data_IF_643535927574
#
_entry.id   IF_643535927574
#
_cell.length_a   1.000
_cell.length_b   1.000
_cell.length_c   1.000
_cell.angle_alpha   90.00
_cell.angle_beta   90.00
_cell.angle_gamma   90.00
#
_symmetry.space_group_name_H-M   'P 1'
#
loop_
_entity.id
_entity.type
_entity.pdbx_description
1 polymer ?
#
# COMPACT_ATOMS: atom_id res chain seq x y z
N UNK A 1 11.92 2.90 -31.85
CA UNK A 1 11.45 3.31 -31.79
C UNK A 1 11.08 4.39 -30.61
N UNK A 2 10.11 4.93 -30.66
CA UNK A 2 9.65 6.15 -29.22
C UNK A 2 8.24 5.97 -28.72
N UNK A 3 7.63 6.13 -27.85
CA UNK A 3 7.37 6.69 -26.95
C UNK A 3 6.99 8.03 -26.75
N UNK A 4 5.95 8.68 -26.90
CA UNK A 4 5.81 9.86 -26.85
C UNK A 4 4.12 10.04 -26.27
N UNK A 5 4.14 10.69 -25.07
CA UNK A 5 2.60 10.80 -24.24
C UNK A 5 2.27 11.91 -23.44
N UNK A 6 1.72 12.75 -23.01
CA UNK A 6 1.10 14.22 -22.12
C UNK A 6 0.12 13.87 -21.49
N UNK A 7 0.13 14.34 -20.31
CA UNK A 7 -0.84 13.72 -19.40
C UNK A 7 -0.94 15.32 -18.24
N UNK A 8 -1.97 15.62 -18.04
CA UNK A 8 -2.19 17.35 -17.11
C UNK A 8 -2.44 16.66 -15.49
N UNK A 9 -1.48 16.69 -14.85
CA UNK A 9 -1.35 17.16 -13.19
C UNK A 9 -2.03 18.48 -12.81
N UNK A 10 -2.88 18.36 -11.88
CA UNK A 10 -3.92 19.19 -11.39
C UNK A 10 -3.50 20.19 -9.78
N UNK A 11 -1.57 20.37 -10.52
CA UNK A 11 -1.36 21.12 -9.29
C UNK A 11 -0.35 22.23 -10.06
N UNK A 12 0.15 23.05 -8.86
CA UNK A 12 1.32 23.69 -10.12
C UNK A 12 2.75 22.99 -9.95
N UNK A 13 3.30 23.72 -11.32
CA UNK A 13 4.52 22.85 -12.14
C UNK A 13 5.92 23.17 -11.09
N UNK A 14 6.05 23.74 -9.94
CA UNK A 14 6.92 23.49 -9.00
C UNK A 14 6.37 22.19 -7.89
N UNK A 15 5.17 22.06 -7.60
CA UNK A 15 4.50 20.99 -6.29
C UNK A 15 5.08 19.95 -7.04
N UNK A 16 4.85 19.59 -8.46
CA UNK A 16 4.99 18.27 -8.94
C UNK A 16 6.46 18.14 -9.21
N UNK A 17 7.13 18.94 -9.66
CA UNK A 17 8.78 18.71 -9.05
C UNK A 17 9.38 18.84 -8.27
N UNK A 18 8.34 18.75 -7.45
CA UNK A 18 8.85 18.39 -5.62
C UNK A 18 8.34 17.12 -5.41
N UNK A 19 7.65 16.88 -5.69
CA UNK A 19 7.27 15.34 -5.78
C UNK A 19 8.18 14.70 -6.03
N UNK A 20 8.68 14.18 -7.25
CA UNK A 20 9.83 13.78 -8.14
C UNK A 20 11.11 14.05 -7.55
N UNK A 21 11.29 15.29 -6.88
CA UNK A 21 12.68 14.89 -6.53
C UNK A 21 13.08 13.60 -4.85
N UNK A 22 11.59 14.10 -4.29
CA UNK A 22 11.13 13.18 -2.72
C UNK A 22 11.49 11.72 -2.98
N UNK A 23 11.90 11.44 -1.67
CA UNK A 23 12.07 9.51 -1.58
C UNK A 23 10.61 9.05 -1.88
N UNK A 24 10.59 8.21 -2.68
CA UNK A 24 9.64 7.41 -2.65
C UNK A 24 9.31 7.54 -3.91
N UNK A 25 9.08 8.82 -4.63
CA UNK A 25 8.88 9.04 -5.97
C UNK A 25 8.88 7.85 -7.26
N UNK A 26 10.63 7.08 -7.18
CA UNK A 26 10.73 6.41 -7.68
C UNK A 26 9.96 4.16 -7.62
N UNK A 27 9.92 4.03 -6.46
CA UNK A 27 8.54 3.76 -6.01
C UNK A 27 7.47 3.23 -6.07
N UNK A 28 7.00 5.31 -6.03
CA UNK A 28 5.39 4.89 -6.57
C UNK A 28 4.76 4.98 -7.59
N UNK A 29 5.63 5.36 -8.91
CA UNK A 29 6.04 5.54 -9.82
C UNK A 29 6.54 3.93 -10.84
N UNK A 30 6.65 2.85 -10.24
CA UNK A 30 7.39 1.93 -11.14
C UNK A 30 5.99 0.73 -10.70
N UNK A 31 5.63 0.38 -11.89
CA UNK A 31 4.19 -0.38 -12.06
C UNK A 31 4.36 -1.48 -11.01
N UNK A 32 3.49 -2.19 -10.31
CA UNK A 32 3.29 -3.60 -9.74
C UNK A 32 3.35 -4.66 -10.26
N UNK A 33 2.88 -4.69 -11.66
CA UNK A 33 2.57 -5.74 -12.67
C UNK A 33 3.80 -6.02 -13.33
N UNK A 34 5.32 -4.56 -13.50
CA UNK A 34 6.33 -5.70 -13.94
C UNK A 34 7.40 -6.16 -12.97
N UNK A 35 8.46 -7.07 -13.97
CA UNK A 35 9.24 -7.41 -12.74
C UNK A 35 10.42 -6.78 -12.60
N UNK A 36 10.11 -5.08 -11.88
CA UNK A 36 10.92 -4.17 -11.76
C UNK A 36 11.12 -4.18 -10.28
N UNK A 37 11.96 -4.16 -9.13
CA UNK A 37 12.20 -4.08 -7.88
C UNK A 37 12.90 -2.39 -8.17
N UNK A 38 12.84 -1.39 -7.39
CA UNK A 38 13.52 -0.32 -6.91
C UNK A 38 14.56 -0.72 -5.86
N UNK A 39 15.49 -0.34 -5.79
CA UNK A 39 16.84 -1.01 -5.14
C UNK A 39 17.36 0.34 -4.27
N UNK A 40 17.70 0.97 -5.11
CA UNK A 40 18.30 2.65 -4.77
C UNK A 40 17.58 3.50 -5.95
N UNK A 41 16.84 4.68 -5.12
CA UNK A 41 16.81 6.35 -5.61
C UNK A 41 17.67 7.08 -5.48
N UNK A 42 17.84 7.66 -7.09
CA UNK A 42 18.69 8.55 -7.46
C UNK A 42 18.74 9.81 -6.17
N UNK A 43 19.38 10.70 -5.35
CA UNK A 43 19.27 11.69 -4.60
C UNK A 43 18.81 13.18 -5.46
N UNK A 44 19.01 13.16 -6.49
CA UNK A 44 18.86 14.42 -7.19
C UNK A 44 18.50 14.24 -8.78
N UNK A 45 17.49 14.86 -9.57
CA UNK A 45 17.01 14.84 -10.38
C UNK A 45 18.27 15.39 -11.31
N UNK A 46 18.94 15.89 -11.73
CA UNK A 46 19.65 17.02 -12.19
C UNK A 46 21.24 15.00 -12.49
N UNK A 47 21.10 14.93 -11.02
CA UNK A 47 22.52 13.53 -10.80
C UNK A 47 21.88 12.22 -10.16
N UNK A 48 23.08 11.61 -10.40
CA UNK A 48 22.67 10.45 -9.77
C UNK A 48 22.44 9.25 -10.70
N UNK A 49 21.95 8.02 -9.99
CA UNK A 49 21.60 6.47 -10.40
C UNK A 49 20.50 5.98 -9.60
N UNK A 50 19.77 5.84 -10.59
CA UNK A 50 18.35 4.90 -9.91
C UNK A 50 18.54 3.42 -10.11
N UNK A 51 18.80 2.26 -9.20
CA UNK A 51 18.78 1.61 -9.76
C UNK A 51 18.11 0.09 -9.17
N UNK A 52 17.40 -0.48 -10.06
CA UNK A 52 16.40 -1.63 -10.23
C UNK A 52 17.12 -3.17 -10.50
N UNK A 53 16.38 -4.04 -9.56
CA UNK A 53 16.71 -5.00 -9.41
C UNK A 53 15.74 -5.75 -10.59
N UNK A 54 15.87 -6.78 -11.33
CA UNK A 54 15.35 -7.46 -12.55
C UNK A 54 15.00 -9.02 -12.36
N UNK A 55 14.71 -9.77 -13.01
CA UNK A 55 14.43 -11.31 -12.83
C UNK A 55 15.96 -11.39 -13.30
N UNK A 56 16.34 -13.10 -12.83
CA UNK A 56 17.72 -13.42 -12.92
C UNK A 56 18.74 -12.89 -12.45
N UNK A 57 18.66 -11.37 -11.13
CA UNK A 57 20.04 -10.92 -11.24
C UNK A 57 20.11 -9.89 -11.68
N UNK A 58 19.99 -9.80 -12.71
CA UNK A 58 20.09 -8.36 -13.78
C UNK A 58 20.01 -7.26 -13.05
N UNK A 59 20.26 -6.13 -13.27
CA UNK A 59 19.95 -4.88 -12.52
C UNK A 59 19.63 -3.86 -13.89
N UNK A 60 18.66 -2.70 -13.49
CA UNK A 60 18.93 -1.51 -14.44
C UNK A 60 19.46 -0.67 -13.82
N UNK A 61 20.41 0.47 -14.50
CA UNK A 61 21.22 1.26 -13.95
C UNK A 61 20.37 2.31 -14.48
N UNK A 62 20.09 3.19 -14.39
CA UNK A 62 19.22 4.82 -14.82
C UNK A 62 20.30 6.01 -14.08
N UNK A 63 20.82 6.28 -14.79
CA UNK A 63 21.44 7.65 -14.74
C UNK A 63 21.25 9.02 -15.05
N UNK A 64 20.81 9.69 -14.15
CA UNK A 64 20.04 11.30 -14.27
C UNK A 64 21.55 11.90 -15.38
N UNK A 65 21.00 12.46 -16.83
CA UNK A 65 21.71 13.12 -17.92
C UNK A 65 21.94 14.53 -17.74
N UNK A 66 23.06 15.40 -17.04
CA UNK A 66 23.04 16.67 -16.64
C UNK A 66 22.88 17.25 -18.04
N UNK A 67 23.30 16.99 -19.26
CA UNK A 67 22.97 17.71 -20.59
C UNK A 67 21.38 17.96 -20.85
N UNK A 68 20.87 17.36 -20.02
CA UNK A 68 19.00 16.92 -20.61
C UNK A 68 18.63 17.84 -19.48
N UNK A 69 19.32 18.29 -18.79
CA UNK A 69 18.33 18.65 -17.23
C UNK A 69 18.22 20.13 -17.13
N UNK A 70 17.00 20.53 -16.69
CA UNK A 70 16.86 21.89 -16.56
C UNK A 70 16.07 22.17 -15.72
N UNK A 71 16.26 22.87 -14.72
CA UNK A 71 15.61 23.22 -13.07
C UNK A 71 14.18 23.60 -12.89
N UNK A 72 12.91 22.40 -12.55
CA UNK A 72 11.83 23.08 -12.34
C UNK A 72 11.21 23.03 -14.11
N UNK A 73 11.99 22.05 -15.01
CA UNK A 73 11.24 21.89 -16.35
C UNK A 73 12.10 20.59 -17.04
N UNK A 74 12.87 19.86 -16.88
CA UNK A 74 13.20 19.19 -17.77
C UNK A 74 14.34 18.25 -17.12
N UNK A 75 14.39 16.72 -16.67
CA UNK A 75 15.19 15.90 -16.36
C UNK A 75 15.14 14.98 -17.61
N UNK A 76 16.36 13.92 -17.92
CA UNK A 76 16.46 12.83 -18.13
C UNK A 76 16.98 11.39 -17.84
N UNK A 77 17.19 10.39 -18.09
CA UNK A 77 17.76 9.48 -18.02
C UNK A 77 17.74 8.57 -18.65
N UNK A 78 18.89 7.78 -18.25
CA UNK A 78 19.83 6.73 -19.53
C UNK A 78 19.74 5.46 -18.81
N UNK A 79 20.01 4.39 -19.60
CA UNK A 79 20.29 3.45 -19.05
C UNK A 79 21.91 2.80 -19.54
N UNK A 80 22.85 2.52 -18.59
CA UNK A 80 23.69 2.56 -18.44
C UNK A 80 24.93 1.61 -18.50
N UNK A 81 24.41 0.53 -17.95
CA UNK A 81 25.38 -1.13 -17.83
C UNK A 81 24.50 -1.90 -18.76
N UNK A 82 24.99 -2.80 -19.26
CA UNK A 82 24.83 -3.94 -20.07
C UNK A 82 24.07 -4.85 -19.17
N UNK A 83 23.75 -5.96 -19.31
CA UNK A 83 23.29 -6.68 -20.83
C UNK A 83 21.79 -5.01 -21.06
N UNK A 84 21.24 -4.23 -20.12
CA UNK A 84 20.08 -3.95 -20.23
C UNK A 84 20.26 -2.94 -21.52
N UNK A 85 21.21 -1.96 -21.37
CA UNK A 85 21.33 -0.73 -22.23
C UNK A 85 21.40 -1.20 -23.64
N UNK A 86 22.46 -2.37 -23.99
CA UNK A 86 22.34 -3.34 -25.28
C UNK A 86 21.07 -4.13 -25.64
N UNK A 87 20.42 -3.78 -24.74
CA UNK A 87 18.47 -4.85 -25.30
C UNK A 87 17.97 -4.07 -25.58
N UNK A 88 17.52 -2.89 -24.57
CA UNK A 88 16.93 -1.53 -24.50
C UNK A 88 16.53 -0.73 -24.88
N UNK A 89 18.48 -0.40 -24.98
CA UNK A 89 18.58 1.09 -25.51
C UNK A 89 17.91 2.19 -24.92
N UNK A 90 17.25 2.64 -23.41
CA UNK A 90 16.55 3.32 -22.58
C UNK A 90 17.37 4.82 -22.51
N UNK A 91 16.21 5.75 -23.22
CA UNK A 91 16.89 7.08 -22.99
C UNK A 91 14.83 8.02 -22.83
N UNK A 92 14.72 8.59 -21.84
CA UNK A 92 13.54 9.08 -20.91
C UNK A 92 13.83 10.25 -20.61
N UNK A 93 12.88 11.33 -21.17
CA UNK A 93 13.22 12.32 -20.82
C UNK A 93 11.71 12.87 -20.50
N UNK A 94 11.50 13.67 -19.51
CA UNK A 94 10.71 14.29 -18.47
C UNK A 94 10.73 15.41 -19.06
N UNK A 95 9.65 16.14 -19.60
CA UNK A 95 9.30 17.74 -19.96
C UNK A 95 8.27 18.26 -18.87
N UNK A 96 8.12 19.18 -17.72
CA UNK A 96 7.26 19.84 -17.19
C UNK A 96 7.21 21.42 -17.75
N UNK A 97 5.92 21.41 -18.18
CA UNK A 97 5.30 22.97 -18.45
C UNK A 97 3.83 23.25 -17.65
N UNK A 98 4.27 24.65 -17.86
CA UNK A 98 2.71 25.34 -16.95
C UNK A 98 1.54 25.19 -17.96
N UNK A 99 0.40 24.94 -17.45
CA UNK A 99 -0.33 24.26 -18.12
C UNK A 99 -2.01 25.18 -17.18
N UNK A 100 -2.79 25.52 -18.02
CA UNK A 100 -4.25 26.50 -17.10
C UNK A 100 -4.93 25.43 -15.94
N UNK A 101 -4.60 24.68 -16.36
CA UNK A 101 -5.63 23.34 -15.38
C UNK A 101 -4.30 22.71 -14.30
N UNK A 102 -3.41 23.14 -14.38
CA UNK A 102 -1.76 22.84 -13.89
C UNK A 102 -0.46 23.05 -14.40
N UNK A 103 -0.14 21.48 -14.37
CA UNK A 103 1.14 21.27 -15.38
C UNK A 103 1.14 20.24 -15.86
N UNK A 104 1.23 20.08 -17.33
CA UNK A 104 1.46 19.26 -18.56
C UNK A 104 2.84 19.07 -18.51
N UNK A 105 2.77 17.50 -18.00
CA UNK A 105 4.06 16.53 -18.29
C UNK A 105 4.10 15.68 -19.65
N UNK A 106 5.27 15.65 -20.48
CA UNK A 106 5.36 15.55 -21.26
C UNK A 106 6.53 14.00 -20.74
N UNK A 107 5.92 13.07 -21.70
CA UNK A 107 7.55 11.98 -21.25
C UNK A 107 7.68 11.56 -22.76
N UNK A 108 9.30 11.79 -22.87
CA UNK A 108 9.50 11.26 -24.16
C UNK A 108 10.64 9.83 -24.34
N UNK A 109 10.20 8.96 -24.66
CA UNK A 109 11.02 7.44 -24.47
C UNK A 109 11.52 7.17 -25.99
N UNK A 110 12.78 7.31 -25.96
CA UNK A 110 13.60 6.41 -26.46
C UNK A 110 14.12 5.37 -26.67
N UNK A 111 13.55 3.91 -26.87
CA UNK A 111 14.01 2.65 -26.72
C UNK A 111 13.84 2.21 -27.87
N UNK A 112 14.15 0.21 -27.81
CA UNK A 112 13.91 -0.75 -28.97
C UNK A 112 12.79 -1.38 -27.99
N UNK A 113 12.45 -1.36 -26.81
CA UNK A 113 11.14 -2.12 -26.27
C UNK A 113 9.40 -1.48 -26.86
N UNK A 114 9.04 -2.64 -27.37
CA UNK A 114 7.66 -1.90 -27.97
C UNK A 114 6.65 -0.86 -27.46
N UNK A 115 6.63 -0.67 -27.84
CA UNK A 115 5.02 0.70 -27.66
C UNK A 115 3.98 -0.20 -26.90
N UNK A 116 3.65 -1.41 -27.19
CA UNK A 116 2.50 -2.32 -26.74
C UNK A 116 2.73 -2.89 -25.15
N UNK A 117 4.22 -2.76 -24.50
CA UNK A 117 5.12 -3.12 -23.22
C UNK A 117 4.77 -1.84 -22.13
N UNK A 118 4.85 -0.80 -23.16
CA UNK A 118 5.69 0.68 -22.60
C UNK A 118 4.16 0.91 -21.91
N UNK A 119 3.58 1.46 -23.07
CA UNK A 119 2.04 1.80 -22.97
C UNK A 119 1.29 1.58 -21.43
N UNK A 120 1.04 0.77 -21.01
CA UNK A 120 0.47 -0.05 -19.78
C UNK A 120 1.51 0.80 -18.37
N UNK A 121 2.69 0.54 -18.71
CA UNK A 121 3.56 1.22 -17.83
C UNK A 121 3.36 2.80 -17.56
N UNK A 122 3.44 3.41 -18.87
CA UNK A 122 2.93 4.53 -18.52
C UNK A 122 1.47 5.35 -17.99
N UNK A 123 0.55 4.67 -18.68
CA UNK A 123 -0.61 4.74 -18.58
C UNK A 123 -0.91 4.36 -16.24
N UNK A 124 -0.24 3.37 -15.74
CA UNK A 124 -0.13 3.18 -14.97
C UNK A 124 0.64 4.61 -13.64
N UNK A 125 2.00 5.23 -14.58
CA UNK A 125 2.64 6.41 -14.07
C UNK A 125 1.71 7.45 -14.48
N UNK A 126 0.83 7.71 -15.08
CA UNK A 126 -0.25 9.06 -15.19
C UNK A 126 -1.23 9.04 -14.45
N UNK A 127 -1.61 7.70 -14.14
CA UNK A 127 -2.99 7.60 -12.81
C UNK A 127 -2.37 7.73 -11.65
N UNK A 128 -1.34 7.09 -11.17
CA UNK A 128 -1.02 7.19 -9.50
C UNK A 128 -0.58 8.54 -9.65
N UNK A 129 0.43 9.31 -10.54
CA UNK A 129 1.11 10.12 -10.08
C UNK A 129 -0.02 11.69 -9.94
N UNK A 130 -1.40 11.43 -10.71
CA UNK A 130 -2.13 12.73 -10.37
C UNK A 130 -3.12 12.02 -8.94
N UNK A 131 -3.42 10.72 -8.62
CA UNK A 131 -3.50 10.16 -7.40
C UNK A 131 -2.75 10.75 -6.20
N UNK A 132 -1.95 10.23 -6.61
CA UNK A 132 -0.66 10.75 -5.55
C UNK A 132 -0.39 12.67 -5.18
N UNK A 133 -0.75 13.27 -6.45
CA UNK A 133 -0.87 14.56 -5.78
C UNK A 133 -2.03 15.04 -5.58
N UNK A 134 -3.13 14.74 -5.60
CA UNK A 134 -4.52 14.62 -5.65
C UNK A 134 -4.79 13.86 -3.65
N UNK A 135 -4.15 13.21 -3.34
CA UNK A 135 -4.26 12.85 -1.90
C UNK A 135 -3.33 13.58 -0.95
N UNK A 136 -1.94 14.10 -1.87
CA UNK A 136 -1.20 15.01 -1.25
C UNK A 136 -2.30 16.55 -0.92
N UNK A 137 -2.88 16.81 -1.98
CA UNK A 137 -3.89 18.03 -2.20
C UNK A 137 -4.73 18.38 -0.46
N UNK A 138 -5.45 16.94 -0.72
CA UNK A 138 -6.54 16.32 0.60
C UNK A 138 -6.19 16.72 1.87
N UNK A 139 -4.78 16.19 2.07
CA UNK A 139 -3.93 16.34 3.31
C UNK A 139 -3.52 17.31 3.78
N UNK A 140 -3.13 18.22 3.08
CA UNK A 140 -2.36 19.78 3.55
C UNK A 140 -4.33 20.43 3.71
N UNK A 141 -5.32 19.93 3.26
CA UNK A 141 -6.39 20.76 3.56
C UNK A 141 -6.51 20.07 4.93
N UNK A 142 -7.24 18.67 5.25
CA UNK A 142 -7.05 18.43 6.12
C UNK A 142 -6.25 19.16 7.50
N UNK A 143 -4.84 18.77 7.53
CA UNK A 143 -3.77 19.39 8.25
C UNK A 143 -4.52 21.38 8.45
N UNK A 144 -4.29 21.79 7.50
CA UNK A 144 -4.69 23.12 7.63
C UNK A 144 -5.99 23.47 8.28
N UNK A 145 -6.90 22.52 8.03
CA UNK A 145 -8.44 22.53 9.18
C UNK A 145 -7.88 22.25 10.64
N UNK A 146 -7.30 21.91 10.74
CA UNK A 146 -6.69 21.18 12.02
C UNK A 146 -5.61 21.57 13.01
N UNK A 147 -4.80 22.46 12.26
CA UNK A 147 -3.36 23.38 12.72
C UNK A 147 -2.88 24.31 12.24
N UNK A 148 -2.26 25.36 12.91
CA UNK A 148 -2.31 26.77 11.87
C UNK A 148 -0.56 26.35 10.98
N UNK A 149 -0.27 25.72 10.91
CA UNK A 149 1.15 25.02 10.91
C UNK A 149 0.93 23.60 10.31
N UNK A 150 1.19 23.32 8.50
CA UNK A 150 1.66 22.08 8.10
C UNK A 150 3.42 22.09 8.18
N UNK A 151 3.85 21.09 9.29
CA UNK A 151 4.96 20.83 9.92
C UNK A 151 4.76 19.36 9.31
N UNK A 152 6.37 19.06 8.68
CA UNK A 152 6.06 17.40 8.22
C UNK A 152 6.61 16.91 9.30
N UNK A 153 5.95 15.60 9.68
CA UNK A 153 5.79 14.75 11.10
C UNK A 153 6.82 13.90 10.81
N UNK A 154 7.48 13.68 12.09
CA UNK A 154 8.50 12.57 12.23
C UNK A 154 7.71 11.22 12.57
N UNK A 155 7.81 10.23 11.58
CA UNK A 155 6.67 8.89 11.79
C UNK A 155 7.99 7.51 12.07
N UNK A 156 7.13 7.23 13.36
CA UNK A 156 8.02 5.70 13.61
C UNK A 156 6.82 4.68 12.66
N UNK A 157 7.58 3.50 12.48
CA UNK A 157 7.08 2.86 11.84
C UNK A 157 7.75 1.17 11.53
N UNK A 158 6.70 0.41 12.59
CA UNK A 158 7.34 -1.12 12.42
C UNK A 158 6.49 -2.11 11.28
N UNK A 159 7.36 -3.36 11.32
CA UNK A 159 6.78 -4.06 9.95
C UNK A 159 7.00 -3.13 8.26
N UNK A 160 7.84 -2.45 8.56
CA UNK A 160 8.27 -1.33 7.04
C UNK A 160 8.64 -2.00 6.08
N UNK A 161 9.54 -3.20 6.25
CA UNK A 161 9.51 -4.33 4.90
C UNK A 161 8.77 -5.12 4.26
N UNK A 162 7.37 -5.12 4.91
CA UNK A 162 6.34 -5.64 4.25
C UNK A 162 5.54 -4.94 3.67
N UNK A 163 4.50 -5.30 2.76
CA UNK A 163 3.73 -4.64 1.83
C UNK A 163 3.10 -3.65 1.66
N UNK A 164 2.59 -3.67 3.20
CA UNK A 164 1.96 -2.30 3.33
C UNK A 164 3.31 -1.11 3.74
N UNK A 165 3.90 -1.70 4.81
CA UNK A 165 4.65 -1.05 5.22
C UNK A 165 5.63 -0.01 4.06
N UNK A 166 6.21 -1.26 2.99
CA UNK A 166 6.92 -0.11 1.90
C UNK A 166 6.42 0.63 1.37
N UNK A 167 4.78 0.61 0.60
CA UNK A 167 4.08 1.37 0.15
C UNK A 167 3.89 2.56 1.14
N UNK A 168 3.60 2.75 2.47
CA UNK A 168 3.28 3.45 3.18
C UNK A 168 4.55 4.20 3.25
N UNK A 169 6.16 3.46 3.16
CA UNK A 169 6.96 4.78 3.62
C UNK A 169 7.23 5.28 2.75
N UNK A 170 7.03 4.92 0.87
CA UNK A 170 7.09 5.42 -0.21
C UNK A 170 5.58 6.98 -0.04
N UNK A 171 4.97 6.71 0.10
CA UNK A 171 3.90 7.78 -0.01
C UNK A 171 4.27 8.37 1.29
N UNK A 172 4.13 8.33 2.42
CA UNK A 172 4.64 9.27 3.57
C UNK A 172 6.29 10.47 3.01
N UNK A 173 6.73 9.35 2.99
CA UNK A 173 8.18 10.33 2.15
C UNK A 173 7.67 11.33 1.39
N UNK A 174 6.66 10.93 -0.07
CA UNK A 174 6.47 11.94 -1.15
C UNK A 174 5.73 12.86 -0.66
N UNK A 175 4.59 12.74 0.56
CA UNK A 175 4.58 13.73 1.17
C UNK A 175 4.90 14.61 1.88
N UNK A 176 6.69 14.65 2.59
CA UNK A 176 7.46 15.17 2.88
C UNK A 176 7.97 14.66 4.36
N UNK A 177 6.91 14.15 4.51
CA UNK A 177 7.16 13.51 6.32
C UNK A 177 8.79 12.60 6.07
N UNK A 178 9.20 12.57 7.61
CA UNK A 178 10.56 11.54 7.62
C UNK A 178 9.96 10.00 8.25
N UNK A 179 10.20 9.08 7.82
CA UNK A 179 9.99 7.92 8.27
C UNK A 179 10.90 7.40 9.02
N UNK A 180 10.53 6.90 10.28
CA UNK A 180 11.87 6.11 10.78
C UNK A 180 11.27 4.72 10.97
N UNK A 181 12.05 3.98 10.70
CA UNK A 181 11.67 2.66 10.80
C UNK A 181 12.19 1.91 11.58
N UNK A 182 11.52 1.22 12.71
CA UNK A 182 12.02 0.48 13.57
C UNK A 182 12.10 -1.20 13.07
N UNK A 183 13.27 -1.41 13.73
CA UNK A 183 14.11 -2.70 12.69
C UNK A 183 14.39 -3.38 13.80
N UNK A 184 13.91 -4.91 13.60
CA UNK A 184 14.81 -6.06 14.80
C UNK A 184 16.14 -6.43 14.63
N UNK A 185 16.69 -5.96 13.53
CA UNK A 185 18.22 -5.74 13.24
C UNK A 185 19.14 -5.05 13.36
N UNK A 186 20.17 -4.80 13.04
CA UNK A 186 21.36 -3.73 12.27
C UNK A 186 20.62 -2.76 12.12
N UNK A 187 20.49 -1.22 12.47
CA UNK A 187 19.68 -0.12 12.27
C UNK A 187 20.57 0.52 11.05
N UNK A 188 20.68 1.04 10.24
CA UNK A 188 20.82 2.20 9.35
C UNK A 188 20.54 3.59 9.69
N UNK A 189 20.81 4.22 8.61
CA UNK A 189 20.16 5.87 8.68
C UNK A 189 18.74 5.93 8.82
N UNK A 190 17.87 6.97 9.23
CA UNK A 190 16.67 6.13 9.09
C UNK A 190 15.99 5.07 10.14
N UNK A 191 16.93 4.56 10.80
CA UNK A 191 15.99 3.41 11.26
C UNK A 191 16.65 3.48 12.68
N UNK A 192 15.72 2.48 13.64
CA UNK A 192 16.20 2.46 14.91
C UNK A 192 15.55 1.06 15.36
N UNK A 193 16.93 0.28 16.18
CA UNK A 193 16.88 -1.02 16.62
C UNK A 193 15.41 -0.65 17.59
N UNK A 194 14.39 -1.97 17.09
CA UNK A 194 13.07 -1.88 17.62
C UNK A 194 13.21 -3.87 18.43
N UNK A 195 13.09 -4.10 19.54
CA UNK A 195 13.43 -5.68 19.67
C UNK A 195 11.72 -5.69 20.63
N UNK A 196 10.91 -6.39 19.90
CA UNK A 196 10.27 -6.64 20.18
C UNK A 196 9.53 -7.17 21.80
N UNK A 197 10.22 -7.83 22.48
CA UNK A 197 10.01 -8.22 23.90
C UNK A 197 10.35 -7.47 24.41
N UNK A 198 11.67 -6.31 24.63
CA UNK A 198 12.04 -5.48 25.60
C UNK A 198 12.41 -3.92 24.88
N UNK A 199 11.73 -3.26 24.44
CA UNK A 199 11.73 -2.34 23.61
C UNK A 199 12.40 -0.89 24.64
N UNK A 200 13.34 -0.37 23.95
CA UNK A 200 14.55 0.61 24.55
C UNK A 200 13.18 1.77 25.40
N UNK A 201 12.93 1.98 26.12
CA UNK A 201 12.69 3.32 26.73
C UNK A 201 12.37 4.88 25.96
N UNK A 202 13.46 5.18 24.96
CA UNK A 202 13.64 6.19 24.05
C UNK A 202 13.42 5.61 23.09
N UNK A 203 12.72 4.64 22.56
CA UNK A 203 12.26 4.09 21.39
C UNK A 203 11.70 5.53 20.38
N UNK A 204 11.05 5.82 21.27
CA UNK A 204 10.17 6.70 20.70
C UNK A 204 10.28 8.19 20.48
N UNK A 205 11.02 8.43 21.17
CA UNK A 205 12.37 9.52 21.48
C UNK A 205 11.80 10.84 19.64
N UNK A 206 11.46 11.84 20.14
CA UNK A 206 11.55 13.07 18.72
C UNK A 206 10.41 12.36 17.50
N UNK A 207 9.67 11.06 18.11
CA UNK A 207 8.54 11.01 16.90
C UNK A 207 6.89 11.45 17.35
N UNK A 208 6.27 12.06 16.47
CA UNK A 208 5.20 12.88 16.28
C UNK A 208 4.02 11.61 16.40
N UNK A 209 4.25 10.42 15.75
CA UNK A 209 3.42 9.26 15.99
C UNK A 209 4.07 7.96 15.39
N UNK A 210 3.30 7.00 15.63
CA UNK A 210 3.88 5.38 15.60
C UNK A 210 2.83 4.49 14.61
N UNK A 211 3.13 4.14 13.89
CA UNK A 211 2.47 3.19 12.94
C UNK A 211 2.97 1.84 13.24
N UNK A 212 2.10 0.76 13.88
CA UNK A 212 2.66 -0.08 13.91
C UNK A 212 1.62 -1.44 13.42
N UNK A 213 2.48 -2.09 11.93
CA UNK A 213 2.62 -2.74 11.09
C UNK A 213 2.75 -4.11 11.40
N UNK A 214 4.02 -4.19 12.31
CA UNK A 214 4.70 -5.82 12.27
C UNK A 214 3.37 -6.79 12.86
N UNK A 215 3.95 -8.23 12.45
CA UNK A 215 3.47 -9.34 13.01
C UNK A 215 3.82 -10.22 12.05
N UNK A 216 3.56 -11.31 12.30
CA UNK A 216 3.83 -12.47 12.18
C UNK A 216 2.84 -12.76 10.26
N UNK A 217 2.98 -13.39 9.25
CA UNK A 217 2.23 -13.59 8.25
C UNK A 217 1.20 -14.59 8.68
N UNK A 218 -0.01 -14.45 8.30
CA UNK A 218 -1.16 -15.18 8.46
C UNK A 218 -1.00 -16.02 7.90
N UNK A 219 -0.63 -16.13 6.81
CA UNK A 219 -0.86 -17.02 5.48
C UNK A 219 0.01 -17.98 6.10
N UNK A 220 -0.66 -19.16 6.17
CA UNK A 220 0.48 -20.44 6.75
C UNK A 220 -0.67 -21.50 6.94
N UNK A 221 -0.13 -22.16 7.26
CA UNK A 221 -1.11 -23.90 8.00
C UNK A 221 -1.50 -23.33 9.44
N UNK A 222 -2.78 -23.23 9.76
CA UNK A 222 -3.44 -23.02 11.51
C UNK A 222 -2.99 -24.20 11.88
N UNK A 223 -2.15 -24.80 12.19
CA UNK A 223 -1.82 -25.60 13.72
C UNK A 223 -1.40 -24.73 14.70
N UNK A 224 -1.26 -25.58 15.76
CA UNK A 224 -0.80 -24.97 16.84
C UNK A 224 0.35 -23.70 17.15
N UNK A 225 1.49 -24.34 16.81
CA UNK A 225 2.47 -22.96 16.26
C UNK A 225 2.42 -21.87 16.21
N UNK A 226 2.07 -22.20 14.62
CA UNK A 226 1.77 -20.89 13.70
C UNK A 226 0.33 -20.01 14.59
N UNK A 227 -0.57 -20.26 14.83
CA UNK A 227 -1.40 -20.09 15.63
C UNK A 227 -0.32 -19.20 16.78
N UNK A 228 0.19 -19.66 17.72
CA UNK A 228 0.58 -19.31 18.73
C UNK A 228 1.68 -18.12 18.31
N UNK A 229 2.69 -18.60 17.07
CA UNK A 229 3.30 -17.20 16.13
C UNK A 229 2.40 -15.45 16.01
N UNK A 230 0.69 -15.93 15.30
CA UNK A 230 0.04 -15.18 14.98
C UNK A 230 0.00 -14.33 15.99
N UNK A 231 -0.62 -15.03 17.41
CA UNK A 231 -1.14 -14.50 18.49
C UNK A 231 0.51 -13.81 19.21
N UNK A 232 1.07 -14.04 19.38
CA UNK A 232 2.05 -13.70 20.55
C UNK A 232 3.22 -12.57 19.54
N UNK A 233 3.08 -12.61 18.16
CA UNK A 233 4.38 -11.47 17.63
C UNK A 233 3.08 -10.38 17.18
N UNK A 234 1.98 -10.38 17.74
CA UNK A 234 0.92 -9.41 17.50
C UNK A 234 0.35 -8.43 19.06
N UNK A 235 0.19 -9.48 20.01
CA UNK A 235 -0.05 -8.75 20.91
C UNK A 235 0.75 -8.15 22.72
N UNK A 236 1.54 -9.10 22.52
CA UNK A 236 2.82 -8.64 23.57
C UNK A 236 3.67 -7.26 22.75
N UNK A 237 4.10 -7.21 21.81
CA UNK A 237 4.63 -5.97 21.04
C UNK A 237 3.90 -4.55 20.98
N UNK A 238 2.25 -4.59 20.45
CA UNK A 238 1.87 -3.85 20.30
C UNK A 238 1.27 -3.59 21.97
N UNK A 239 1.15 -4.51 22.77
CA UNK A 239 1.28 -3.64 24.21
C UNK A 239 2.36 -2.81 24.79
N UNK A 240 3.68 -3.57 24.74
CA UNK A 240 4.64 -2.96 25.26
C UNK A 240 4.84 -0.93 24.38
N UNK A 241 4.72 -1.35 22.72
CA UNK A 241 4.45 -0.52 22.00
C UNK A 241 3.53 0.92 22.47
N UNK A 242 2.27 0.75 23.02
CA UNK A 242 1.42 1.37 23.22
C UNK A 242 1.44 1.87 25.18
N UNK A 243 2.24 1.47 25.92
CA UNK A 243 2.84 1.89 27.16
C UNK A 243 3.85 3.02 27.08
N UNK A 244 5.12 2.69 25.31
CA UNK A 244 6.05 3.59 25.28
C UNK A 244 4.99 4.83 24.89
N UNK A 245 4.20 4.70 24.13
CA UNK A 245 3.04 5.82 23.24
C UNK A 245 2.57 6.70 24.73
N UNK A 246 2.19 5.95 25.63
CA UNK A 246 1.64 6.45 26.85
C UNK A 246 2.68 6.98 27.70
N UNK A 247 3.75 6.84 27.58
CA UNK A 247 4.60 7.87 28.43
C UNK A 247 5.59 9.01 28.08
N UNK A 248 5.44 8.54 26.08
CA UNK A 248 6.28 9.43 25.26
C UNK A 248 5.45 11.06 25.45
N UNK A 249 6.85 12.39 25.82
CA UNK A 249 6.48 13.32 25.47
C UNK A 249 5.93 14.08 24.20
N UNK A 250 6.37 13.17 23.64
CA UNK A 250 6.34 13.54 21.32
C UNK A 250 5.54 13.15 20.54
N UNK A 251 5.44 11.94 20.95
CA UNK A 251 4.49 10.94 20.21
C UNK A 251 2.90 10.59 20.81
N UNK A 252 1.94 11.42 20.12
CA UNK A 252 0.50 11.84 20.45
C UNK A 252 -0.49 10.54 19.92
N UNK A 253 0.08 9.86 18.65
CA UNK A 253 -0.82 8.86 18.00
C UNK A 253 0.01 7.80 17.65
N UNK A 254 -0.65 6.49 18.25
CA UNK A 254 -0.67 5.43 17.81
C UNK A 254 -1.63 4.77 16.48
N UNK A 255 -1.40 4.31 14.99
CA UNK A 255 -2.10 3.55 14.48
C UNK A 255 -1.65 2.25 14.05
N UNK A 256 -2.66 1.30 15.11
CA UNK A 256 -2.20 -0.56 14.94
C UNK A 256 -2.80 -0.81 13.93
N UNK A 257 -2.45 -1.70 12.95
CA UNK A 257 -3.01 -2.56 12.97
C UNK A 257 -3.66 -3.64 13.21
N UNK A 258 -4.81 -3.80 12.41
CA UNK A 258 -6.34 -4.72 13.17
C UNK A 258 -6.62 -5.40 11.42
N UNK A 259 -7.55 -6.33 11.86
CA UNK A 259 -7.95 -6.76 10.12
C UNK A 259 -9.87 -7.22 10.55
N UNK A 260 -10.24 -7.28 9.64
CA UNK A 260 -11.73 -7.37 9.71
C UNK A 260 -12.05 -9.05 9.97
N UNK A 261 -11.08 -9.59 10.51
CA UNK A 261 -11.06 -10.84 10.84
C UNK A 261 -11.59 -11.40 12.15
N UNK A 262 -11.70 -10.02 13.42
CA UNK A 262 -12.44 -9.27 14.04
C UNK A 262 -14.07 -9.57 14.04
N UNK A 263 -14.71 -9.77 13.13
CA UNK A 263 -16.41 -10.00 12.83
C UNK A 263 -16.41 -11.48 12.52
N UNK A 264 -15.42 -12.59 12.64
CA UNK A 264 -15.60 -13.57 12.28
C UNK A 264 -15.93 -13.85 10.50
N UNK A 265 -15.67 -15.61 10.32
CA UNK A 265 -15.66 -15.90 9.14
C UNK A 265 -16.86 -16.07 8.59
N UNK A 266 -18.35 -15.90 9.49
CA UNK A 266 -19.27 -16.99 8.90
C UNK A 266 -20.52 -15.64 9.08
N UNK A 267 -20.69 -14.60 8.34
CA UNK A 267 -21.45 -13.82 8.65
C UNK A 267 -22.40 -13.89 7.40
N UNK A 268 -22.49 -14.04 6.57
CA UNK A 268 -23.26 -14.29 5.05
C UNK A 268 -23.61 -13.15 4.74
N UNK A 269 -25.22 -12.33 4.86
CA UNK A 269 -25.45 -11.18 3.75
C UNK A 269 -25.80 -9.91 4.95
N UNK A 270 -24.91 -10.03 6.74
CA UNK A 270 -25.22 -9.83 7.35
C UNK A 270 -24.18 -8.12 6.67
N UNK A 271 -24.62 -6.80 7.14
CA UNK A 271 -23.91 -5.92 6.85
C UNK A 271 -23.20 -5.17 8.11
N UNK A 272 -21.83 -6.06 8.27
CA UNK A 272 -21.16 -5.29 9.29
C UNK A 272 -20.13 -4.00 9.28
N UNK A 273 -20.13 -3.26 10.63
CA UNK A 273 -19.71 -1.74 10.69
C UNK A 273 -18.98 -2.06 12.13
N UNK A 274 -18.26 -0.65 12.53
CA UNK A 274 -17.22 -0.48 13.57
C UNK A 274 -17.81 -0.66 14.73
N UNK A 275 -19.02 -0.60 14.57
CA UNK A 275 -20.25 -1.25 16.09
C UNK A 275 -20.52 -2.13 15.92
N UNK A 276 -20.57 -3.21 14.65
CA UNK A 276 -21.06 -4.67 14.45
C UNK A 276 -20.10 -5.48 15.65
N UNK A 277 -21.06 -6.60 16.20
CA UNK A 277 -20.00 -7.77 17.08
C UNK A 277 -18.73 -8.72 16.82
N UNK A 278 -17.81 -8.79 17.57
CA UNK A 278 -17.20 -9.65 17.42
C UNK A 278 -17.39 -11.14 17.08
N UNK A 279 -16.75 -11.89 15.86
CA UNK A 279 -16.78 -13.20 15.94
C UNK A 279 -16.45 -13.94 16.74
N UNK A 280 -16.64 -15.49 16.88
CA UNK A 280 -16.39 -16.66 17.82
C UNK A 280 -14.86 -17.30 17.45
N UNK A 281 -14.78 -16.99 16.69
CA UNK A 281 -13.55 -17.84 15.51
C UNK A 281 -11.80 -17.07 16.15
N UNK A 282 -10.98 -18.26 15.87
CA UNK A 282 -9.35 -17.63 16.09
C UNK A 282 -9.22 -16.46 16.02
N UNK A 283 -9.50 -16.11 15.01
CA UNK A 283 -9.23 -14.23 14.36
C UNK A 283 -9.60 -13.52 15.23
N UNK A 284 -10.66 -13.88 15.30
CA UNK A 284 -11.64 -12.82 15.93
C UNK A 284 -11.27 -12.92 16.90
N UNK A 285 -10.50 -13.35 17.92
CA UNK A 285 -10.40 -13.48 18.89
C UNK A 285 -9.01 -13.04 19.44
N UNK A 286 -8.24 -13.33 18.13
CA UNK A 286 -6.61 -12.78 18.04
C UNK A 286 -6.98 -11.09 17.74
N UNK A 287 -7.94 -10.72 16.96
CA UNK A 287 -8.06 -9.35 16.50
C UNK A 287 -8.37 -8.73 17.92
N UNK A 288 -8.82 -9.19 19.05
CA UNK A 288 -9.99 -8.57 19.92
C UNK A 288 -8.42 -8.10 21.21
N UNK A 289 -7.89 -9.07 21.28
CA UNK A 289 -7.03 -9.09 22.10
C UNK A 289 -5.69 -8.14 21.41
N UNK A 290 -5.54 -8.13 20.38
CA UNK A 290 -4.86 -7.27 19.66
C UNK A 290 -5.60 -5.84 19.83
N UNK A 291 -6.46 -5.41 19.44
CA UNK A 291 -6.96 -4.14 19.61
C UNK A 291 -7.05 -3.80 21.34
N UNK A 292 -7.06 -4.51 22.32
CA UNK A 292 -7.58 -4.89 23.77
C UNK A 292 -5.88 -4.32 24.22
N UNK A 293 -4.68 -4.87 23.92
CA UNK A 293 -3.31 -4.48 23.51
C UNK A 293 -2.71 -3.03 23.19
N UNK A 294 -3.47 -2.56 22.44
CA UNK A 294 -3.27 -1.17 22.15
C UNK A 294 -3.79 0.03 22.85
N UNK A 295 -4.78 -0.32 23.88
CA UNK A 295 -5.60 0.85 24.65
C UNK A 295 -4.34 1.13 25.65
N UNK A 296 -4.52 2.76 25.63
CA UNK A 296 -4.16 3.19 26.87
C UNK A 296 -5.18 3.55 28.07
N UNK A 297 -4.28 3.91 29.26
CA UNK A 297 -5.42 4.82 30.45
C UNK A 297 -6.54 5.29 29.75
N UNK A 298 -7.95 6.10 30.27
CA UNK A 298 -8.82 6.70 30.26
C UNK A 298 -8.73 8.06 30.55
N UNK A 299 -7.36 8.05 31.02
CA UNK A 299 -6.87 9.78 31.53
C UNK A 299 -5.92 9.80 30.58
N UNK A 300 -5.46 9.19 29.28
CA UNK A 300 -4.06 9.57 28.31
C UNK A 300 -4.83 10.43 27.36
N UNK A 301 -4.02 11.27 27.19
CA UNK A 301 -4.55 12.43 25.87
C UNK A 301 -3.66 11.58 24.98
N UNK A 302 -3.44 10.47 25.07
CA UNK A 302 -2.89 9.95 23.49
C UNK A 302 -4.05 9.13 22.80
N UNK A 303 -4.35 9.21 21.57
CA UNK A 303 -5.43 8.75 20.45
C UNK A 303 -4.46 7.92 20.02
N UNK A 304 -5.03 6.49 20.10
CA UNK A 304 -4.96 5.41 19.28
C UNK A 304 -6.39 4.73 18.22
N UNK A 305 -5.94 4.61 16.82
CA UNK A 305 -6.53 4.21 16.11
C UNK A 305 -6.23 2.81 15.54
N UNK A 306 -7.18 2.17 15.41
CA UNK A 306 -6.67 0.35 15.09
C UNK A 306 -7.95 0.09 13.57
N UNK A 307 -6.77 -0.18 12.38
CA UNK A 307 -7.33 -0.21 11.70
C UNK A 307 -7.41 -2.15 11.06
N UNK A 308 -9.41 -1.62 11.21
CA UNK A 308 -9.29 -3.24 10.61
C UNK A 308 -8.86 -3.35 9.07
N UNK A 309 -8.29 -3.85 8.70
CA UNK A 309 -7.35 -4.31 6.84
C UNK A 309 -8.89 -5.66 6.91
N UNK A 310 -9.29 -5.40 5.34
CA UNK A 310 -9.76 -5.91 4.22
C UNK A 310 -8.75 -6.52 3.66
N UNK A 311 -9.26 -7.41 2.46
CA UNK A 311 -8.11 -7.99 1.51
C UNK A 311 -7.48 -7.14 0.92
N UNK A 312 -6.20 -6.90 1.00
CA UNK A 312 -5.62 -6.14 0.58
C UNK A 312 -5.10 -6.28 -0.74
N UNK A 313 -5.62 -5.58 -2.11
CA UNK A 313 -5.32 -5.90 -3.52
C UNK A 313 -4.03 -5.37 -4.11
N UNK A 314 -3.01 -5.96 -3.93
CA UNK A 314 -1.30 -5.03 -4.40
C UNK A 314 -1.14 -6.40 -5.36
N UNK A 315 -0.99 -6.00 -6.64
CA UNK A 315 0.06 -6.16 -7.90
C UNK A 315 1.63 -6.72 -7.17
N UNK A 316 2.25 -5.71 -6.45
CA UNK A 316 3.53 -6.12 -5.64
C UNK A 316 3.41 -7.24 -4.91
N UNK A 317 2.39 -7.97 -3.90
CA UNK A 317 2.78 -9.10 -3.31
C UNK A 317 0.90 -9.23 -2.37
N UNK A 318 1.21 -10.26 -1.09
CA UNK A 318 -0.26 -10.60 -0.86
C UNK A 318 -0.86 -11.52 -1.60
N UNK A 319 -2.48 -11.45 -1.55
CA UNK A 319 -3.27 -12.62 -2.68
C UNK A 319 -3.05 -12.62 -4.47
N UNK A 320 -3.39 -11.25 -4.65
CA UNK A 320 -3.36 -10.70 -5.84
C UNK A 320 -2.26 -11.76 -6.52
N UNK A 321 -0.74 -11.73 -6.97
CA UNK A 321 0.12 -12.18 -7.62
C UNK A 321 -0.18 -13.72 -7.16
N UNK A 322 -0.81 -14.30 -6.52
CA UNK A 322 -1.23 -15.51 -6.60
C UNK A 322 -1.95 -16.01 -7.29
N UNK A 323 -3.06 -15.33 -6.92
CA UNK A 323 -4.23 -16.02 -7.89
C UNK A 323 -3.82 -14.99 -9.84
N UNK A 324 -3.09 -14.39 -10.03
CA UNK A 324 -2.87 -13.89 -11.17
C UNK A 324 -1.92 -15.16 -11.86
N UNK A 325 -0.96 -15.71 -10.92
CA UNK A 325 -0.17 -16.81 -11.53
C UNK A 325 -1.39 -18.21 -11.88
N UNK A 326 -2.30 -18.83 -10.85
CA UNK A 326 -3.04 -19.53 -10.92
C UNK A 326 -4.21 -19.43 -12.16
N UNK A 327 -4.46 -18.22 -12.29
CA UNK A 327 -5.82 -17.90 -13.54
C UNK A 327 -4.70 -17.55 -14.92
N UNK A 328 -3.86 -17.20 -15.18
CA UNK A 328 -2.72 -17.50 -16.17
C UNK A 328 -2.29 -18.80 -16.52
N UNK A 329 -2.26 -19.85 -15.78
CA UNK A 329 -2.37 -21.36 -15.95
C UNK A 329 -3.63 -22.15 -16.28
N UNK A 330 -4.67 -20.90 -16.30
CA UNK A 330 -6.05 -21.52 -16.67
C UNK A 330 -6.88 -22.39 -15.35
N UNK A 331 -5.95 -22.29 -14.20
CA UNK A 331 -6.49 -23.03 -12.90
C UNK A 331 -7.81 -22.22 -12.07
N UNK A 332 -7.93 -21.13 -12.24
CA UNK A 332 -8.86 -20.08 -11.68
C UNK A 332 -9.74 -20.12 -11.86
N UNK A 333 -10.65 -19.96 -10.97
CA UNK A 333 -12.16 -20.01 -11.04
C UNK A 333 -13.13 -19.99 -9.69
N UNK A 334 -14.41 -19.57 -9.88
CA UNK A 334 -15.39 -19.51 -8.39
C UNK A 334 -15.12 -20.90 -7.15
N UNK A 335 -15.19 -20.45 -6.18
CA UNK A 335 -15.88 -21.64 -5.01
C UNK A 335 -16.32 -22.35 -5.41
N UNK A 336 -16.63 -23.90 -5.51
CA UNK A 336 -17.52 -24.69 -5.79
C UNK A 336 -19.22 -24.52 -4.68
N UNK A 337 -19.66 -24.50 -4.58
CA UNK A 337 -21.12 -24.74 -3.72
C UNK A 337 -21.14 -23.90 -2.57
N UNK A 338 -20.39 -22.33 -3.06
CA UNK A 338 -20.11 -20.96 -2.00
C UNK A 338 -20.00 -19.89 -2.73
N UNK A 339 -20.86 -18.56 -2.77
CA UNK A 339 -20.37 -17.41 -3.58
C UNK A 339 -20.25 -16.42 -1.89
N UNK A 340 -18.91 -16.31 -1.47
CA UNK A 340 -19.05 -15.85 0.12
C UNK A 340 -18.78 -14.38 -0.29
N UNK A 341 -19.29 -13.39 0.51
CA UNK A 341 -18.62 -11.76 0.33
C UNK A 341 -16.89 -11.61 0.76
N UNK A 342 -16.33 -10.68 -0.01
CA UNK A 342 -15.13 -10.29 0.09
C UNK A 342 -15.07 -8.85 0.35
N UNK A 343 -14.56 -8.30 1.44
CA UNK A 343 -14.99 -7.21 1.90
C UNK A 343 -12.54 -6.61 1.79
N UNK A 344 -12.87 -5.67 -0.04
CA UNK A 344 -11.29 -5.77 0.21
C UNK A 344 -11.05 -4.24 -0.07
N UNK A 345 -9.30 -4.15 -0.17
CA UNK A 345 -8.99 -2.37 -0.35
C UNK A 345 -7.83 -2.78 -0.74
N UNK A 346 -7.85 -1.49 -2.06
CA UNK A 346 -6.73 -1.17 -2.51
C UNK A 346 -5.46 -0.66 -1.94
N UNK A 347 -4.26 -1.10 -2.12
CA UNK A 347 -3.05 -0.72 -1.21
C UNK A 347 -2.90 0.70 -1.23
N UNK A 348 -3.39 1.75 -1.83
CA UNK A 348 -3.61 2.70 -1.96
C UNK A 348 -3.92 3.50 -0.95
N UNK A 349 -5.58 3.21 -1.17
CA UNK A 349 -6.57 3.63 -0.10
C UNK A 349 -6.14 2.94 1.34
N UNK A 350 -5.69 2.11 1.29
CA UNK A 350 -4.76 1.78 2.01
C UNK A 350 -4.21 2.27 3.23
N UNK A 351 -2.93 3.25 2.41
CA UNK A 351 -2.10 4.00 2.57
C UNK A 351 -2.80 5.10 2.82
N UNK A 352 -3.86 5.85 2.31
CA UNK A 352 -4.59 7.06 2.56
C UNK A 352 -5.20 7.15 4.10
N UNK A 353 -5.59 6.00 4.32
CA UNK A 353 -6.58 5.48 5.27
C UNK A 353 -4.97 5.73 6.54
N UNK A 354 -4.05 5.20 6.51
CA UNK A 354 -3.35 5.12 7.89
C UNK A 354 -2.82 6.41 7.59
N UNK A 355 -2.22 7.28 6.71
CA UNK A 355 -1.84 8.83 6.53
C UNK A 355 -2.84 9.31 7.32
N UNK A 356 -4.39 9.12 6.92
CA UNK A 356 -5.25 10.17 7.51
C UNK A 356 -5.63 9.64 8.88
N UNK A 357 -5.38 8.82 9.50
CA UNK A 357 -5.51 8.32 10.85
C UNK A 357 -4.11 8.41 11.76
N UNK A 358 -3.34 9.35 11.27
CA UNK A 358 -1.85 9.87 11.64
C UNK A 358 -2.60 11.36 11.86
N UNK A 359 -3.21 12.31 10.78
CA UNK A 359 -3.11 13.35 10.47
C UNK A 359 -4.44 13.72 11.13
N UNK A 360 -5.70 12.87 10.88
CA UNK A 360 -7.10 13.59 11.49
C UNK A 360 -7.25 13.41 12.85
N UNK A 361 -7.73 14.27 13.83
CA UNK A 361 -7.89 14.41 15.25
C UNK A 361 -9.09 13.32 15.58
N UNK A 362 -10.20 13.68 14.40
CA UNK A 362 -11.42 12.74 14.54
C UNK A 362 -11.55 11.22 14.53
N UNK A 363 -10.57 10.49 14.02
CA UNK A 363 -10.32 9.37 13.60
C UNK A 363 -9.36 9.06 14.65
N UNK A 364 -10.75 7.43 15.58
CA UNK A 364 -9.98 6.80 16.74
C UNK A 364 -11.04 5.54 17.10
N UNK A 365 -10.32 5.08 17.80
CA UNK A 365 -10.82 3.19 18.27
C UNK A 365 -10.73 2.43 16.35
N UNK A 366 -11.88 1.70 16.69
CA UNK A 366 -11.47 0.89 15.13
C UNK A 366 -12.28 1.57 14.29
N UNK A 367 -11.10 1.36 12.81
CA UNK A 367 -11.92 1.72 11.73
C UNK A 367 -11.94 0.61 10.46
N UNK A 368 -12.76 0.81 9.90
CA UNK A 368 -12.68 -0.37 8.62
C UNK A 368 -11.83 0.13 7.63
N UNK A 369 -11.11 -0.04 7.22
CA UNK A 369 -10.43 -0.51 5.80
C UNK A 369 -10.72 -1.06 4.94
N UNK A 370 -12.07 -0.90 4.36
CA UNK A 370 -12.04 -1.44 3.21
C UNK A 370 -12.92 -0.75 2.48
N UNK A 371 -12.95 -1.34 0.99
CA UNK A 371 -13.69 -0.40 -0.19
C UNK A 371 -15.42 -0.30 0.14
N UNK A 372 -15.91 0.83 -0.01
CA UNK A 372 -17.53 0.89 -0.05
C UNK A 372 -17.88 0.26 -0.59
N UNK A 373 -17.63 -0.81 -1.58
CA UNK A 373 -18.84 -1.82 -2.21
C UNK A 373 -17.60 -3.20 -1.82
N UNK A 374 -17.94 -3.99 -0.84
CA UNK A 374 -17.82 -5.52 -0.98
C UNK A 374 -18.35 -6.19 -2.19
N UNK A 375 -17.64 -7.46 -2.78
CA UNK A 375 -17.91 -8.15 -3.46
C UNK A 375 -18.45 -9.87 -3.65
N UNK A 376 -19.10 -10.23 -4.06
CA UNK A 376 -19.00 -11.86 -4.41
C UNK A 376 -18.06 -12.80 -4.47
N UNK A 377 -17.76 -13.43 -4.56
CA UNK A 377 -16.49 -14.33 -5.01
C UNK A 377 -16.74 -14.60 -6.80
N UNK A 378 -17.88 -14.78 -7.31
CA UNK A 378 -18.07 -15.38 -8.57
C UNK A 378 -18.00 -13.65 -9.33
N UNK A 379 -18.39 -12.26 -8.65
CA UNK A 379 -18.22 -11.23 -9.63
C UNK A 379 -16.67 -11.01 -9.38
N UNK A 380 -15.97 -11.17 -8.16
CA UNK A 380 -14.09 -11.05 -8.09
C UNK A 380 -13.71 -11.75 -9.02
N UNK A 381 -14.29 -13.43 -9.55
CA UNK A 381 -13.65 -14.11 -10.41
C UNK A 381 -13.75 -13.22 -11.65
N UNK A 382 -14.86 -13.37 -12.00
CA UNK A 382 -14.88 -12.49 -13.63
C UNK A 382 -14.40 -11.27 -13.57
N UNK A 383 -14.12 -10.58 -13.18
CA UNK A 383 -13.44 -9.42 -12.68
C UNK A 383 -11.87 -9.44 -13.27
N UNK A 384 -11.66 -10.66 -12.45
CA UNK A 384 -10.20 -11.25 -11.98
C UNK A 384 -10.07 -11.57 -13.79
N UNK A 385 -10.78 -12.38 -13.98
CA UNK A 385 -10.24 -13.23 -15.48
C UNK A 385 -11.03 -12.41 -16.68
N UNK A 386 -11.46 -11.46 -16.68
CA UNK A 386 -11.46 -10.40 -17.56
C UNK A 386 -10.45 -9.73 -18.28
N UNK A 387 -10.27 -9.40 -16.82
CA UNK A 387 -8.46 -8.10 -16.41
C UNK A 387 -7.63 -8.92 -17.16
N UNK A 388 -7.21 -10.34 -16.66
CA UNK A 388 -6.09 -11.05 -16.94
C UNK A 388 -6.40 -11.66 -18.39
N UNK A 389 -7.24 -11.38 -19.12
CA UNK A 389 -7.91 -12.14 -20.48
C UNK A 389 -7.69 -13.51 -20.19
N UNK A 390 -8.29 -14.47 -19.42
CA UNK A 390 -7.70 -15.88 -19.03
C UNK A 390 -9.48 -16.34 -18.63
N UNK A 391 -9.72 -17.27 -19.16
CA UNK A 391 -11.03 -18.48 -18.96
C UNK A 391 -11.12 -18.45 -17.53
N UNK A 392 -11.84 -18.39 -16.74
CA UNK A 392 -12.10 -18.58 -15.40
C UNK A 392 -13.43 -20.03 -15.13
N UNK A 393 -13.41 -21.00 -16.11
CA UNK A 393 -14.40 -22.20 -16.27
C UNK A 393 -14.26 -23.26 -15.13
N UNK A 394 -12.89 -23.59 -14.23
CA UNK A 394 -12.60 -24.68 -13.19
C UNK A 394 -13.24 -23.78 -11.87
N UNK A 395 -14.44 -24.60 -11.18
CA UNK A 395 -14.54 -24.55 -10.08
C UNK A 395 -13.84 -25.06 -8.79
N UNK A 396 -13.63 -24.37 -7.76
CA UNK A 396 -12.64 -24.33 -6.71
C UNK A 396 -12.97 -25.54 -5.82
N UNK A 397 -12.46 -26.32 -5.94
CA UNK A 397 -12.94 -27.35 -4.40
C UNK A 397 -12.32 -26.58 -3.03
N UNK A 398 -13.03 -26.52 -1.61
CA UNK A 398 -12.30 -26.13 -0.67
C UNK A 398 -11.42 -26.77 0.21
N UNK A 399 -11.37 -28.01 -0.48
CA UNK A 399 -9.98 -28.45 -0.61
C UNK A 399 -9.08 -28.31 -0.83
N UNK A 400 -8.68 -27.58 -1.74
CA UNK A 400 -7.56 -26.80 -2.58
C UNK A 400 -7.36 -25.76 -1.63
N UNK A 401 -7.80 -24.77 -1.16
CA UNK A 401 -7.34 -23.88 0.53
C UNK A 401 -6.82 -24.84 1.38
N UNK A 402 -7.85 -26.33 2.00
CA UNK A 402 -7.52 -26.52 3.01
C UNK A 402 -6.19 -27.11 2.93
N UNK A 403 -5.65 -27.83 1.65
CA UNK A 403 -4.33 -28.33 1.31
C UNK A 403 -3.06 -27.14 1.81
N UNK A 404 -3.74 -26.63 1.54
CA UNK A 404 -2.30 -24.84 1.43
C UNK A 404 -2.53 -24.50 3.80
N UNK A 405 -3.59 -24.48 3.91
CA UNK A 405 -4.06 -23.62 5.14
C UNK A 405 -4.29 -24.11 6.26
N UNK A 406 -4.97 -25.20 5.95
CA UNK A 406 -5.50 -26.43 7.25
C UNK A 406 -7.04 -25.94 6.94
N UNK A 407 -7.61 -26.96 7.61
CA UNK A 407 -9.30 -26.68 7.41
C UNK A 407 -9.34 -25.42 8.29
N UNK A 408 -9.21 -24.90 9.23
CA UNK A 408 -9.21 -23.89 9.91
C UNK A 408 -8.72 -22.47 9.08
N UNK A 409 -7.72 -22.57 8.66
CA UNK A 409 -7.18 -21.52 7.62
C UNK A 409 -8.12 -21.66 6.90
N UNK A 410 -8.43 -22.19 6.23
CA UNK A 410 -9.59 -22.46 5.03
C UNK A 410 -10.83 -21.69 4.67
N UNK A 411 -11.46 -22.04 5.92
CA UNK A 411 -12.37 -21.57 6.83
C UNK A 411 -12.00 -19.89 6.98
N UNK A 412 -11.34 -19.32 8.06
CA UNK A 412 -11.21 -18.29 8.18
C UNK A 412 -10.66 -17.24 7.76
N UNK A 413 -9.72 -17.69 6.60
CA UNK A 413 -9.46 -16.70 5.28
C UNK A 413 -10.03 -16.93 3.75
N UNK A 414 -9.76 -17.88 3.59
CA UNK A 414 -9.61 -17.96 1.93
C UNK A 414 -11.26 -18.11 1.69
N UNK A 415 -12.72 -18.85 2.36
CA UNK A 415 -13.99 -18.54 2.41
C UNK A 415 -14.34 -17.94 3.93
N UNK A 416 -13.78 -17.18 4.18
CA UNK A 416 -14.94 -15.92 5.09
C UNK A 416 -15.53 -15.79 4.02
N UNK A 417 -16.77 -15.19 4.80
CA UNK A 417 -17.69 -14.63 4.43
C UNK A 417 -18.31 -13.30 4.97
N UNK A 418 -17.74 -12.40 4.58
CA UNK A 418 -18.14 -10.86 5.58
C UNK A 418 -17.99 -9.69 4.56
N UNK A 419 -19.04 -8.97 4.81
CA UNK A 419 -19.80 -8.17 4.27
C UNK A 419 -19.55 -6.53 5.27
N UNK A 420 -18.38 -6.11 4.68
CA UNK A 420 -17.88 -5.32 5.75
C UNK A 420 -18.12 -3.70 5.07
N UNK A 421 -18.63 -2.82 6.03
CA UNK A 421 -18.69 -1.26 5.60
C UNK A 421 -18.12 -0.49 6.41
N UNK A 422 -17.17 0.64 5.77
CA UNK A 422 -16.36 1.14 6.14
C UNK A 422 -17.35 2.87 7.14
N UNK A 423 -18.05 2.58 8.02
CA UNK A 423 -18.97 3.61 8.14
C UNK A 423 -18.13 5.07 8.56
N UNK A 424 -17.15 4.87 9.66
CA UNK A 424 -16.92 5.65 10.58
C UNK A 424 -15.83 6.49 8.74
N UNK A 425 -15.27 6.49 7.93
CA UNK A 425 -14.64 6.75 7.16
C UNK A 425 -15.81 7.27 6.07
N UNK A 426 -16.61 6.69 5.78
CA UNK A 426 -18.01 7.53 5.07
C UNK A 426 -18.57 8.35 5.46
N UNK A 427 -18.77 8.56 7.02
CA UNK A 427 -19.24 9.33 7.97
C UNK A 427 -18.11 10.85 7.75
N UNK A 428 -17.31 10.65 7.52
CA UNK A 428 -15.92 11.68 7.33
C UNK A 428 -15.89 12.07 5.89
N UNK A 429 -16.43 11.94 5.03
CA UNK A 429 -16.10 11.90 3.94
C UNK A 429 -14.63 11.63 3.42
N UNK A 430 -14.28 10.44 3.62
CA UNK A 430 -13.45 9.18 3.10
C UNK A 430 -13.10 9.74 1.47
N UNK A 431 -12.35 9.95 1.22
CA UNK A 431 -12.35 9.56 -0.55
C UNK A 431 -11.32 8.26 -0.74
N UNK A 432 -12.46 7.61 -1.22
CA UNK A 432 -11.18 6.06 -2.37
C UNK A 432 -10.97 6.49 -3.65
N UNK A 433 -9.68 6.59 -3.86
CA UNK A 433 -9.50 6.35 -5.15
C UNK A 433 -9.83 4.80 -5.80
N UNK A 434 -10.19 3.86 -5.40
CA UNK A 434 -10.70 2.95 -6.16
C UNK A 434 -12.15 2.33 -5.08
N UNK A 435 -13.34 2.69 -5.91
CA UNK A 435 -14.90 2.23 -5.00
C UNK A 435 -15.27 0.92 -5.87
N UNK A 436 -14.44 0.59 -7.33
CA UNK A 436 -15.00 -0.33 -7.77
C UNK A 436 -13.50 -1.41 -8.29
N UNK A 437 -13.76 -2.59 -8.06
CA UNK A 437 -12.67 -3.85 -7.94
C UNK A 437 -11.94 -3.86 -9.16
N UNK A 438 -12.60 -3.45 -10.15
CA UNK A 438 -12.45 -3.59 -11.73
C UNK A 438 -11.25 -2.36 -12.45
N UNK A 439 -11.50 -1.47 -11.25
CA UNK A 439 -10.57 -0.25 -11.15
C UNK A 439 -9.61 -0.27 -10.82
N UNK A 440 -9.42 -1.14 -9.72
CA UNK A 440 -8.68 -1.34 -9.26
C UNK A 440 -7.87 -2.26 -9.40
N UNK A 441 -8.47 -3.67 -10.34
CA UNK A 441 -7.42 -4.55 -10.88
C UNK A 441 -6.95 -3.98 -11.60
N UNK A 442 -7.30 -3.36 -12.77
CA UNK A 442 -6.81 -3.11 -14.35
C UNK A 442 -5.76 -2.05 -13.67
N UNK A 443 -5.43 -1.03 -12.71
CA UNK A 443 -4.31 0.02 -12.17
C UNK A 443 -3.35 -1.46 -11.37
N UNK A 444 -3.80 -2.47 -10.57
CA UNK A 444 -2.68 -3.35 -10.80
C UNK A 444 -2.15 -4.17 -10.95
N UNK A 445 -2.94 -4.43 -11.96
CA UNK A 445 -2.17 -5.25 -13.32
C UNK A 445 -2.00 -4.78 -14.76
N UNK A 446 -1.89 -3.36 -14.64
CA UNK A 446 -2.00 -2.73 -16.31
C UNK A 446 -2.89 -3.05 -17.03
N UNK A 447 -3.93 -2.69 -16.47
CA UNK A 447 -5.33 -2.17 -17.81
C UNK A 447 -5.38 -1.14 -18.46
N UNK A 448 -5.33 -0.08 -17.02
CA UNK A 448 -5.55 1.10 -17.48
C UNK A 448 -4.61 1.66 -19.19
N UNK A 449 -5.09 2.45 -19.23
CA UNK A 449 -5.37 2.90 -20.74
C UNK A 449 -4.16 4.87 -20.51
N UNK A 450 -3.51 5.24 -21.03
CA UNK A 450 -3.32 6.45 -21.24
C UNK A 450 -3.46 7.02 -21.49
N UNK A 451 -3.59 8.41 -20.39
CA UNK A 451 -4.70 9.53 -20.72
C UNK A 451 -3.66 10.38 -21.92
N UNK A 452 -4.31 10.76 -22.78
CA UNK A 452 -4.01 11.31 -24.01
C UNK A 452 -4.82 12.47 -24.15
N UNK A 453 -4.17 13.28 -23.91
CA UNK A 453 -4.89 15.03 -24.51
C UNK A 453 -4.59 15.20 -25.50
#
# INVERSE_FOLDING_TARGET
MSLHTSHVIPAPRIDVWEWHTRPGAVFRLTPPFLPLRPLEQATSLAKGTTVFALPAGLRWEARHDLSGYIQHHRFTDVCINAPVKSLASWRHIHDFTDHPSGTLITDTVHTRAPRTTLSPAFAYRQHQLINDIQAQQRFYELTRSNTTESTPLTIGLTGSRGLVGRALTAQLTTLGHTVVQLVRGESKPHQRHWDPAHPAPNLLEGLDALIHLAGEPILGRFNDAHKADIRDSRIEPTRQLSQLVQKSSTCRTMVSASAIGYYGHARGDEILDEGSTQGDDFLASVCEEWEAASRTDATSNKRIVNIRTGVVMSGRGGMLPVLKAVFSVGLGGPFRGSNPWMSWIAIDDLCDIYIRAVLDPKLSGAINAVAPNPIKNQDFVDALAKELKRPAKMTISSLGPAILLGQQGAKELALADQRVQPRVLNNLDHHFRYVDIRSCLAHELGGENLLDI
#
